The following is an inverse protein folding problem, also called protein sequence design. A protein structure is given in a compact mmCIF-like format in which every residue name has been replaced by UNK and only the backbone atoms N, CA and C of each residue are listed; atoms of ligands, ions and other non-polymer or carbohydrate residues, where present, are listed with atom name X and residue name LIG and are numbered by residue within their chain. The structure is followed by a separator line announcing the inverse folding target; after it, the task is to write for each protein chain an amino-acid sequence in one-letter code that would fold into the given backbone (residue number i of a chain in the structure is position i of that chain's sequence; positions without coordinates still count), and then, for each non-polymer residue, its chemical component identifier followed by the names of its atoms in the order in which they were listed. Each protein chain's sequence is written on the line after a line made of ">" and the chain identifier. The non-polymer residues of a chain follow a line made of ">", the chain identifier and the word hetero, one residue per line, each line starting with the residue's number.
data_IF_359392104634
#
_entry.id   IF_359392104634
#
_cell.length_a   1.000
_cell.length_b   1.000
_cell.length_c   1.000
_cell.angle_alpha   90.00
_cell.angle_beta   90.00
_cell.angle_gamma   90.00
#
_symmetry.space_group_name_H-M   'P 1'
#
loop_
_entity.id
_entity.type
_entity.pdbx_description
1 polymer ?
#
# COMPACT_ATOMS: atom_id res chain seq x y z
N UNK A 1 -28.19 -74.71 -50.34
CA UNK A 1 -28.22 -73.18 -51.77
C UNK A 1 -28.58 -72.15 -51.22
N UNK A 2 -27.87 -71.17 -51.84
CA UNK A 2 -27.77 -69.69 -51.42
C UNK A 2 -29.31 -68.98 -51.35
N UNK A 3 -29.14 -67.86 -50.79
CA UNK A 3 -29.35 -66.59 -50.87
C UNK A 3 -29.32 -65.74 -50.29
N UNK A 4 -28.59 -64.47 -50.26
CA UNK A 4 -29.03 -63.20 -49.94
C UNK A 4 -29.45 -62.36 -49.02
N UNK A 5 -28.88 -61.31 -48.05
CA UNK A 5 -28.00 -60.23 -48.51
C UNK A 5 -28.12 -58.89 -47.93
N UNK A 6 -27.82 -57.96 -47.73
CA UNK A 6 -27.82 -56.62 -47.26
C UNK A 6 -28.05 -56.63 -45.49
N UNK A 7 -27.12 -55.78 -45.04
CA UNK A 7 -27.37 -54.32 -44.78
C UNK A 7 -25.83 -53.75 -44.50
N UNK A 8 -25.20 -53.81 -44.91
CA UNK A 8 -23.87 -52.93 -44.13
C UNK A 8 -24.05 -51.24 -44.46
N UNK A 9 -24.65 -51.00 -43.72
CA UNK A 9 -24.61 -49.21 -43.78
C UNK A 9 -25.42 -48.81 -42.58
N UNK A 10 -24.95 -49.67 -40.98
CA UNK A 10 -25.47 -48.83 -39.53
C UNK A 10 -24.58 -48.80 -38.57
N UNK A 11 -23.35 -48.69 -38.80
CA UNK A 11 -22.10 -49.23 -38.18
C UNK A 11 -21.48 -47.61 -38.06
N UNK A 12 -21.41 -46.47 -38.26
CA UNK A 12 -20.97 -45.28 -38.56
C UNK A 12 -20.77 -44.12 -37.60
N UNK A 13 -21.92 -43.71 -36.61
CA UNK A 13 -22.82 -42.63 -36.22
C UNK A 13 -22.48 -42.35 -35.21
N UNK A 14 -22.31 -43.10 -34.24
CA UNK A 14 -22.35 -43.30 -32.68
C UNK A 14 -20.95 -43.50 -31.95
N UNK A 15 -20.12 -42.27 -32.55
CA UNK A 15 -18.89 -41.96 -31.60
C UNK A 15 -18.53 -40.56 -32.04
N UNK A 16 -18.79 -39.59 -30.72
CA UNK A 16 -18.40 -38.22 -30.02
C UNK A 16 -19.67 -37.64 -29.31
N UNK A 17 -19.88 -38.15 -28.61
CA UNK A 17 -21.09 -37.38 -27.40
C UNK A 17 -19.69 -37.46 -26.27
N UNK A 18 -18.27 -36.48 -26.59
CA UNK A 18 -17.77 -36.62 -25.37
C UNK A 18 -18.11 -34.69 -24.57
N UNK A 19 -18.55 -35.00 -23.52
CA UNK A 19 -19.19 -34.32 -22.76
C UNK A 19 -17.78 -33.50 -22.27
N UNK A 20 -17.89 -32.46 -22.69
CA UNK A 20 -16.73 -31.63 -22.44
C UNK A 20 -16.98 -30.75 -21.26
N UNK A 21 -16.58 -31.64 -19.89
CA UNK A 21 -16.54 -30.63 -18.60
C UNK A 21 -15.56 -29.78 -18.70
N UNK A 22 -15.58 -28.80 -18.84
CA UNK A 22 -15.01 -27.02 -18.46
C UNK A 22 -14.49 -27.25 -16.90
N UNK A 23 -13.25 -27.65 -16.25
CA UNK A 23 -13.12 -27.37 -14.76
C UNK A 23 -13.79 -25.46 -14.38
N UNK A 24 -14.05 -25.71 -13.67
CA UNK A 24 -14.42 -24.33 -13.15
C UNK A 24 -13.34 -23.45 -13.05
N UNK A 25 -13.23 -21.62 -13.79
CA UNK A 25 -12.40 -21.11 -13.20
C UNK A 25 -12.02 -20.77 -12.12
N UNK A 26 -10.70 -20.59 -12.15
CA UNK A 26 -10.27 -19.84 -10.64
C UNK A 26 -10.57 -18.61 -10.40
N UNK A 27 -11.33 -18.86 -9.39
CA UNK A 27 -12.17 -17.90 -8.53
C UNK A 27 -10.71 -16.97 -8.32
N UNK A 28 -10.45 -15.51 -8.86
CA UNK A 28 -9.84 -14.28 -8.73
C UNK A 28 -9.82 -14.53 -7.02
N UNK A 29 -9.10 -15.08 -6.39
CA UNK A 29 -8.48 -14.51 -5.16
C UNK A 29 -8.32 -13.18 -5.37
N UNK A 30 -9.52 -12.33 -4.35
CA UNK A 30 -9.14 -10.88 -3.87
C UNK A 30 -7.89 -11.03 -3.17
N UNK A 31 -6.95 -9.81 -3.57
CA UNK A 31 -6.12 -9.96 -3.29
C UNK A 31 -5.92 -9.27 -1.61
N UNK A 32 -6.07 -9.90 -0.49
CA UNK A 32 -6.17 -9.51 0.24
C UNK A 32 -5.57 -8.35 0.97
N UNK A 33 -6.03 -7.27 1.67
CA UNK A 33 -5.32 -6.28 2.09
C UNK A 33 -4.55 -6.85 3.32
N UNK A 34 -3.30 -6.25 2.94
CA UNK A 34 -1.46 -7.22 3.72
C UNK A 34 -1.09 -5.49 4.21
N UNK A 35 -1.44 -4.99 5.75
CA UNK A 35 -0.94 -3.80 5.74
C UNK A 35 0.56 -4.11 6.15
N UNK A 36 1.16 -5.52 6.36
CA UNK A 36 2.33 -5.82 6.66
C UNK A 36 3.44 -5.35 5.63
N UNK A 37 2.80 -5.92 4.45
CA UNK A 37 3.36 -5.41 2.53
C UNK A 37 3.28 -4.18 2.77
N UNK A 38 2.18 -3.39 3.04
CA UNK A 38 2.25 -1.63 2.87
C UNK A 38 2.96 -0.92 3.67
N UNK A 39 3.56 -1.54 4.67
CA UNK A 39 4.22 -0.79 5.64
C UNK A 39 5.81 -0.91 4.95
N UNK A 40 5.96 -2.28 4.60
CA UNK A 40 7.49 -2.46 4.07
C UNK A 40 7.50 -1.60 2.93
N UNK A 41 6.63 -1.55 1.97
CA UNK A 41 6.54 -0.47 0.78
C UNK A 41 6.64 0.85 1.38
N UNK A 42 6.19 1.53 2.51
CA UNK A 42 6.21 2.98 2.99
C UNK A 42 7.53 2.77 3.17
N UNK A 43 8.45 2.20 3.93
CA UNK A 43 9.67 1.98 4.91
C UNK A 43 10.33 1.89 3.62
N UNK A 44 10.40 1.41 2.07
CA UNK A 44 10.99 1.38 1.17
C UNK A 44 11.45 3.18 0.91
N UNK A 45 9.96 3.39 0.38
CA UNK A 45 9.51 4.75 -0.04
C UNK A 45 10.80 5.76 0.71
N UNK A 46 10.95 5.58 1.86
CA UNK A 46 11.58 6.79 2.89
C UNK A 46 13.25 6.35 2.95
N UNK A 47 13.74 5.49 2.18
CA UNK A 47 14.95 5.03 2.03
C UNK A 47 15.84 6.57 1.10
N UNK A 48 16.64 7.05 1.83
CA UNK A 48 17.45 8.17 0.76
C UNK A 48 18.24 7.58 0.33
N UNK A 49 18.38 8.44 -1.75
CA UNK A 49 19.36 8.14 -2.52
C UNK A 49 20.33 9.03 -2.00
N UNK A 50 21.42 8.14 -2.19
CA UNK A 50 22.92 9.13 -2.20
C UNK A 50 22.86 10.58 -3.02
N UNK A 51 22.22 10.33 -4.20
CA UNK A 51 22.26 11.47 -5.21
C UNK A 51 21.34 12.63 -5.08
N UNK A 52 20.22 12.57 -3.91
CA UNK A 52 19.12 13.13 -3.73
C UNK A 52 18.92 14.74 -2.49
N UNK A 53 18.32 15.47 -2.77
CA UNK A 53 18.11 16.45 -1.16
C UNK A 53 18.11 15.37 -0.34
N UNK A 54 18.44 15.53 0.51
CA UNK A 54 17.57 14.90 2.42
C UNK A 54 17.83 16.32 3.11
N UNK A 55 16.60 17.07 3.48
CA UNK A 55 16.34 17.85 4.10
C UNK A 55 16.05 17.07 5.27
N UNK A 56 17.29 17.33 6.52
CA UNK A 56 16.93 16.80 8.08
C UNK A 56 16.23 17.55 8.73
N UNK A 57 14.84 17.04 9.33
CA UNK A 57 14.75 18.57 10.32
C UNK A 57 15.63 18.69 11.68
N UNK A 58 15.72 19.26 11.66
CA UNK A 58 16.45 19.64 13.36
C UNK A 58 15.68 18.64 14.45
N UNK A 59 16.40 17.84 14.77
CA UNK A 59 15.78 16.64 15.83
C UNK A 59 15.54 17.45 17.17
N UNK A 60 14.26 17.23 17.89
CA UNK A 60 13.96 17.44 19.20
C UNK A 60 14.48 16.38 19.57
N UNK A 61 15.15 16.22 21.31
CA UNK A 61 15.15 14.98 22.04
C UNK A 61 13.82 14.26 22.37
N UNK A 62 12.78 14.61 22.10
CA UNK A 62 11.24 14.37 21.91
C UNK A 62 11.20 13.09 21.18
N UNK A 63 11.48 13.67 19.97
CA UNK A 63 11.04 12.58 18.58
C UNK A 63 12.04 11.76 18.67
N UNK A 64 13.20 11.08 18.91
CA UNK A 64 13.55 10.66 19.15
C UNK A 64 13.50 8.86 20.11
N UNK A 65 13.25 9.51 21.68
CA UNK A 65 12.19 8.98 22.42
C UNK A 65 11.23 8.25 21.95
N UNK A 66 10.25 9.30 21.27
CA UNK A 66 9.15 8.72 20.67
C UNK A 66 9.38 7.47 19.58
N UNK A 67 10.15 7.55 18.61
CA UNK A 67 11.05 6.73 17.69
C UNK A 67 11.08 5.90 18.29
N UNK A 68 11.67 5.50 19.46
CA UNK A 68 12.03 4.70 20.30
C UNK A 68 11.05 3.84 20.86
N UNK A 69 10.26 4.22 21.35
CA UNK A 69 8.77 3.70 21.83
C UNK A 69 7.81 2.84 20.64
N UNK A 70 7.66 3.94 19.72
CA UNK A 70 6.94 3.43 18.38
C UNK A 70 7.35 1.95 18.03
N UNK A 71 8.43 1.98 17.75
CA UNK A 71 9.58 0.89 17.05
C UNK A 71 9.07 -0.69 17.76
N UNK A 72 8.46 -0.59 19.31
CA UNK A 72 7.91 -1.78 19.84
C UNK A 72 6.37 -1.76 19.90
N UNK A 73 5.88 -0.74 19.44
CA UNK A 73 4.22 -0.56 19.41
C UNK A 73 3.71 -0.94 18.26
N UNK A 74 4.55 -1.65 16.76
CA UNK A 74 3.86 -2.10 15.98
C UNK A 74 3.15 -3.41 16.00
N UNK A 75 3.19 -3.85 17.49
CA UNK A 75 2.32 -5.04 17.69
C UNK A 75 1.16 -5.06 18.01
N UNK A 76 0.38 -6.66 17.16
CA UNK A 76 -0.98 -5.91 17.28
C UNK A 76 -2.20 -5.86 18.59
N UNK A 77 -1.25 -6.18 19.63
CA UNK A 77 -2.06 -5.67 20.88
C UNK A 77 -1.77 -4.37 21.44
N UNK A 78 -0.77 -3.72 20.81
CA UNK A 78 -0.66 -2.49 21.51
C UNK A 78 -1.06 -0.93 20.41
N UNK A 79 -1.98 -1.49 19.10
CA UNK A 79 -1.99 -0.45 17.82
C UNK A 79 -3.09 0.42 18.73
N UNK A 80 -3.91 0.22 19.53
CA UNK A 80 -4.54 1.49 20.16
C UNK A 80 -4.34 2.11 21.04
N UNK A 81 -3.36 1.80 22.40
CA UNK A 81 -2.54 2.32 22.96
C UNK A 81 -1.68 3.37 21.94
N UNK A 82 -1.07 3.13 20.95
CA UNK A 82 -0.17 3.83 20.50
C UNK A 82 -0.77 4.99 19.55
N UNK A 83 -1.60 4.81 19.04
CA UNK A 83 -3.00 5.75 18.35
C UNK A 83 -3.59 6.51 19.59
N UNK A 84 -3.58 6.38 19.99
CA UNK A 84 -4.05 7.32 21.97
C UNK A 84 -2.69 8.34 22.07
N UNK A 85 -1.21 7.22 22.00
CA UNK A 85 -0.62 8.39 22.24
C UNK A 85 0.14 9.13 21.24
N UNK A 86 -0.53 9.06 20.29
CA UNK A 86 0.13 9.74 19.11
C UNK A 86 -0.92 10.37 18.62
N UNK A 87 -2.71 10.51 19.20
CA UNK A 87 -3.72 11.78 19.11
C UNK A 87 -2.96 12.94 20.15
N UNK A 88 -2.92 12.49 21.43
CA UNK A 88 -2.38 12.88 22.18
C UNK A 88 -1.08 14.17 22.12
N UNK A 89 -0.38 13.15 21.42
CA UNK A 89 0.44 14.22 21.06
C UNK A 89 0.33 15.40 20.19
N UNK A 90 -0.21 14.90 18.75
CA UNK A 90 -1.14 15.87 17.88
C UNK A 90 -1.55 16.95 18.21
N UNK A 91 -2.34 17.12 19.46
CA UNK A 91 -2.83 17.88 20.67
C UNK A 91 -2.04 18.75 21.10
N UNK A 92 -1.11 18.68 21.17
CA UNK A 92 0.15 19.99 21.40
C UNK A 92 1.09 19.95 20.11
N UNK A 93 0.88 19.45 19.19
CA UNK A 93 1.65 19.49 18.16
C UNK A 93 0.94 18.91 17.16
N UNK A 94 0.01 19.97 16.60
CA UNK A 94 -0.50 19.15 15.73
C UNK A 94 -0.30 19.05 14.09
N UNK A 95 0.29 20.16 13.39
CA UNK A 95 1.04 19.94 11.98
C UNK A 95 2.66 19.22 12.24
N UNK A 96 3.12 18.45 13.08
CA UNK A 96 4.02 17.75 13.36
C UNK A 96 4.30 16.33 11.79
N UNK A 97 4.80 16.72 11.12
CA UNK A 97 4.75 15.78 9.88
C UNK A 97 4.98 14.81 9.72
N UNK A 98 6.06 14.25 11.18
CA UNK A 98 6.09 12.96 11.74
C UNK A 98 5.36 11.72 12.78
N UNK A 99 4.63 13.20 13.79
CA UNK A 99 3.83 12.87 14.42
C UNK A 99 2.40 12.10 13.37
N UNK A 100 2.03 12.53 12.25
CA UNK A 100 0.83 12.93 11.54
C UNK A 100 1.56 11.36 10.84
N UNK A 101 2.12 10.77 9.98
CA UNK A 101 3.13 9.93 9.19
C UNK A 101 3.20 8.69 10.35
N UNK A 102 3.25 8.74 12.03
CA UNK A 102 3.03 7.34 12.20
C UNK A 102 1.69 7.22 12.41
N UNK A 103 1.32 8.33 13.39
CA UNK A 103 -0.84 8.19 13.00
C UNK A 103 -1.08 7.65 11.55
N UNK A 104 -0.69 7.91 10.41
CA UNK A 104 -1.29 7.41 9.38
C UNK A 104 -0.57 5.49 9.32
N UNK A 105 0.40 5.60 9.46
CA UNK A 105 0.69 3.83 9.41
C UNK A 105 0.07 3.14 10.40
N UNK A 106 -0.20 3.62 11.56
CA UNK A 106 -0.79 3.38 13.20
C UNK A 106 -2.03 2.78 12.10
N UNK A 107 -2.58 3.39 12.12
CA UNK A 107 -3.97 3.60 11.27
C UNK A 107 -4.22 2.44 10.15
N UNK A 108 -3.16 2.27 9.28
CA UNK A 108 -2.67 0.78 7.97
C UNK A 108 -2.60 0.25 9.10
N UNK A 109 -1.95 -0.33 9.74
CA UNK A 109 -2.05 -1.58 11.25
C UNK A 109 -3.54 -1.44 11.65
N UNK A 110 -4.03 -0.75 11.56
CA UNK A 110 -5.78 -1.10 12.73
C UNK A 110 -6.54 -1.09 11.40
N UNK A 111 -6.09 -1.38 10.29
CA UNK A 111 -7.04 -1.23 9.16
C UNK A 111 -8.11 -0.13 8.79
N UNK A 112 -7.90 1.31 9.24
CA UNK A 112 -8.51 2.41 8.88
C UNK A 112 -7.73 3.44 7.99
N UNK A 113 -7.99 2.84 6.97
CA UNK A 113 -7.88 3.35 5.75
C UNK A 113 -8.34 4.97 5.68
N UNK A 114 -9.08 5.21 6.31
CA UNK A 114 -10.32 6.71 6.45
C UNK A 114 -9.17 7.28 6.71
N UNK A 115 -9.23 7.13 8.20
CA UNK A 115 -8.13 7.53 9.16
C UNK A 115 -6.29 7.50 8.23
N UNK A 116 -6.12 6.21 7.87
CA UNK A 116 -4.54 6.46 7.62
C UNK A 116 -4.64 7.55 6.10
N UNK A 117 -5.33 7.44 5.58
CA UNK A 117 -5.14 8.94 4.22
C UNK A 117 -5.20 10.20 4.59
N UNK A 118 -6.13 10.71 5.30
CA UNK A 118 -6.14 11.82 6.06
C UNK A 118 -5.22 12.48 7.07
N UNK A 119 -4.88 11.49 7.60
CA UNK A 119 -2.74 12.19 8.23
C UNK A 119 -2.12 11.66 7.59
N UNK A 120 -1.75 11.05 6.62
CA UNK A 120 -0.85 10.97 5.62
C UNK A 120 -1.04 12.28 4.67
N UNK A 121 -2.29 12.64 4.35
CA UNK A 121 -2.24 13.88 3.28
C UNK A 121 -1.94 15.04 3.97
N UNK A 122 -2.46 15.03 5.69
CA UNK A 122 -1.60 16.15 6.35
C UNK A 122 -0.26 16.04 6.58
N UNK A 123 0.63 14.93 6.63
CA UNK A 123 1.86 14.89 7.04
C UNK A 123 2.42 15.35 5.60
N UNK A 124 2.16 15.09 4.51
CA UNK A 124 2.76 15.82 3.37
C UNK A 124 2.49 17.29 3.55
N UNK A 125 1.12 17.63 3.36
CA UNK A 125 1.35 19.11 3.51
C UNK A 125 2.18 19.79 4.52
N UNK A 126 1.83 19.04 6.06
CA UNK A 126 3.05 19.93 6.47
C UNK A 126 4.57 19.68 6.48
N UNK A 127 4.79 18.27 5.92
CA UNK A 127 6.16 17.88 5.86
C UNK A 127 6.81 18.81 5.27
N UNK A 128 8.53 18.25 4.52
CA UNK A 128 9.56 18.92 3.45
C UNK A 128 8.52 18.71 2.48
N UNK A 129 8.67 19.44 1.33
CA UNK A 129 8.26 18.77 0.09
C UNK A 129 8.76 18.16 -1.04
N UNK A 130 9.80 17.81 -0.44
CA UNK A 130 11.34 17.06 -1.27
C UNK A 130 12.37 16.35 -0.33
N UNK A 131 12.00 14.95 -1.10
CA UNK A 131 13.43 14.47 -0.40
C UNK A 131 12.78 12.87 0.03
N UNK A 132 13.51 12.30 0.99
CA UNK A 132 12.72 10.74 1.67
C UNK A 132 11.63 11.17 2.26
N UNK A 133 11.10 12.02 3.62
CA UNK A 133 9.82 11.79 4.07
C UNK A 133 8.78 12.41 3.27
N UNK A 134 8.75 13.18 2.28
CA UNK A 134 8.22 13.44 1.20
C UNK A 134 7.68 12.15 0.38
N UNK A 135 8.37 11.49 0.04
CA UNK A 135 7.99 10.34 -0.87
C UNK A 135 7.82 8.77 0.08
N UNK A 136 7.96 9.11 1.87
CA UNK A 136 6.68 8.12 2.72
C UNK A 136 5.58 8.55 2.81
N UNK A 137 5.46 9.80 2.95
CA UNK A 137 3.94 10.49 3.18
C UNK A 137 3.04 10.24 2.03
N UNK A 138 3.77 10.24 0.81
CA UNK A 138 3.16 10.57 -0.43
C UNK A 138 2.76 8.51 -1.10
N UNK A 139 3.91 7.93 -0.77
CA UNK A 139 3.84 6.21 -0.80
C UNK A 139 2.42 6.07 -0.07
N UNK A 140 2.08 6.84 1.48
CA UNK A 140 1.54 6.43 2.71
C UNK A 140 0.02 6.40 1.97
N UNK A 141 -0.46 7.46 1.50
CA UNK A 141 -1.31 7.63 0.61
C UNK A 141 -1.86 6.96 -1.03
N UNK A 142 -0.97 6.50 -1.60
CA UNK A 142 -0.73 5.38 -2.68
C UNK A 142 -1.22 4.09 -2.23
N UNK A 143 -0.45 3.77 -1.14
CA UNK A 143 -1.08 2.54 -0.82
C UNK A 143 -2.42 2.21 -0.21
N UNK A 144 -3.03 3.67 0.76
CA UNK A 144 -4.49 3.77 0.95
C UNK A 144 -5.27 3.41 -0.44
N UNK A 145 -5.16 4.38 -1.02
CA UNK A 145 -5.93 4.62 -2.08
C UNK A 145 -5.71 3.13 -2.98
N UNK A 146 -4.58 2.19 -3.27
CA UNK A 146 -4.85 0.77 -3.58
C UNK A 146 -5.74 -0.01 -2.94
N UNK A 147 -5.61 0.30 -1.37
CA UNK A 147 -6.40 -0.96 -0.69
C UNK A 147 -7.67 -0.37 -0.50
N UNK A 148 -8.22 0.86 -0.43
CA UNK A 148 -8.99 1.29 -0.33
C UNK A 148 -10.07 1.19 -2.13
N UNK A 149 -9.70 0.60 -2.91
CA UNK A 149 -10.09 0.72 -4.29
C UNK A 149 -10.68 1.88 -5.12
N UNK A 150 -9.94 3.04 -5.07
CA UNK A 150 -9.91 4.02 -5.22
C UNK A 150 -9.93 4.49 -6.84
N UNK A 151 -10.37 5.21 -7.59
CA UNK A 151 -10.55 5.62 -8.81
C UNK A 151 -9.10 5.65 -9.28
N UNK A 152 -8.92 5.20 -10.59
CA UNK A 152 -7.68 5.37 -10.83
C UNK A 152 -6.49 6.47 -11.50
N UNK A 153 -7.47 7.75 -11.21
CA UNK A 153 -6.96 9.03 -11.40
C UNK A 153 -6.23 9.61 -10.16
N UNK A 154 -7.06 9.35 -8.76
CA UNK A 154 -6.64 9.81 -7.72
C UNK A 154 -5.19 8.91 -7.54
N UNK A 155 -5.46 7.40 -7.54
CA UNK A 155 -4.11 6.71 -7.72
C UNK A 155 -2.83 7.90 -8.36
N UNK A 156 -2.98 7.41 -9.47
CA UNK A 156 -2.16 8.66 -10.65
C UNK A 156 -1.35 9.76 -10.13
N UNK A 157 -2.60 10.31 -9.30
CA UNK A 157 -2.49 11.83 -9.04
C UNK A 157 -1.31 11.94 -7.54
N UNK A 158 -1.78 10.66 -6.60
CA UNK A 158 -0.79 10.44 -5.27
C UNK A 158 0.42 9.99 -6.11
N UNK A 159 0.82 9.29 -6.94
CA UNK A 159 1.70 8.45 -7.54
C UNK A 159 2.83 9.59 -8.05
N UNK A 160 2.10 10.58 -9.14
CA UNK A 160 2.86 11.62 -9.49
C UNK A 160 3.49 12.63 -8.38
N UNK A 161 2.56 12.86 -7.06
CA UNK A 161 2.96 13.39 -6.18
C UNK A 161 4.43 13.00 -5.44
N UNK A 162 4.30 11.63 -5.39
CA UNK A 162 5.26 10.87 -4.76
C UNK A 162 6.58 11.02 -5.34
N UNK A 163 6.42 11.07 -7.18
CA UNK A 163 7.46 10.76 -7.66
C UNK A 163 8.25 12.39 -7.87
N UNK A 164 7.49 13.65 -7.87
CA UNK A 164 8.23 14.57 -7.56
C UNK A 164 8.87 15.18 -6.57
N UNK A 165 8.97 14.15 -5.35
CA UNK A 165 9.63 14.43 -4.49
C UNK A 165 10.99 14.13 -4.07
N UNK A 166 11.13 13.59 -5.48
CA UNK A 166 12.84 13.40 -5.71
C UNK A 166 13.52 14.38 -6.54
N UNK A 167 13.99 15.49 -5.38
CA UNK A 167 15.10 16.10 -6.32
C UNK A 167 16.33 16.29 -6.13
N UNK A 168 17.18 16.66 -7.35
CA UNK A 168 18.58 16.30 -7.57
C UNK A 168 19.32 17.63 -6.13
N UNK A 169 20.48 16.80 -5.86
CA UNK A 169 21.10 17.75 -5.06
C UNK A 169 21.86 18.67 -5.68
N UNK A 170 21.30 20.11 -4.85
CA UNK A 170 22.43 21.17 -5.68
C UNK A 170 23.81 20.85 -6.08
N UNK A 171 24.18 21.05 -7.05
CA UNK A 171 25.48 21.73 -7.67
C UNK A 171 26.51 22.30 -6.28
N UNK A 172 27.56 21.87 -6.07
CA UNK A 172 28.31 21.95 -5.41
C UNK A 172 30.08 23.07 -6.11
N UNK A 173 30.27 23.59 -6.07
CA UNK A 173 30.96 24.47 -6.93
C UNK A 173 32.25 25.33 -5.92
#
# INVERSE_FOLDING_TARGET
>A
MSRSGSVAAMALLLMLSACASAPPAPTPVAVAFDPAAMMATIDQAGVADSRELVVRPLTDGHMEGLKEQLGDLRAPDHLAATAQQLDRALESHPDDAELLQSRAENAILQRDLATAERMARRAAAAGAQAGPHCRRHWETVVQVLHAGAADGDAIAAAQASRDACTVAAPPRY
#
